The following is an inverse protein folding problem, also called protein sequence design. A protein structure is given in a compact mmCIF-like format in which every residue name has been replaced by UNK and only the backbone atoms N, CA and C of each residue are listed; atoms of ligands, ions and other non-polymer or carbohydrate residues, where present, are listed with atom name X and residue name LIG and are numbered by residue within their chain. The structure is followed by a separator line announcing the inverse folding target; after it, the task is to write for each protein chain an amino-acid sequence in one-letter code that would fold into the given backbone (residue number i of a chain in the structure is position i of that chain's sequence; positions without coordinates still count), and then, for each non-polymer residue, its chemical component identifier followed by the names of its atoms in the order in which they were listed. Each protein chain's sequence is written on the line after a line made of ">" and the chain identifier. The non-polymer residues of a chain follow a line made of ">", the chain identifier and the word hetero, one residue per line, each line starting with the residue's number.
data_IF_609103298854
#
_entry.id   IF_609103298854
#
_cell.length_a   1.000
_cell.length_b   1.000
_cell.length_c   1.000
_cell.angle_alpha   90.00
_cell.angle_beta   90.00
_cell.angle_gamma   90.00
#
_symmetry.space_group_name_H-M   'P 1'
#
loop_
_entity.id
_entity.type
_entity.pdbx_description
1 polymer ?
#
# COMPACT_ATOMS: atom_id res chain seq x y z
N UNK A 1 5.07 -6.29 -12.90
CA UNK A 1 5.09 -6.48 -14.22
C UNK A 1 6.01 -7.07 -14.45
N UNK A 2 6.66 -7.91 -15.46
CA UNK A 2 7.14 -8.70 -15.15
C UNK A 2 7.40 -8.89 -17.14
N UNK A 3 8.54 -7.97 -17.67
CA UNK A 3 8.70 -8.60 -19.26
C UNK A 3 9.66 -9.99 -19.40
N UNK A 4 8.39 -10.78 -20.22
CA UNK A 4 9.84 -11.69 -20.71
C UNK A 4 10.53 -11.19 -21.47
N UNK A 5 11.90 -11.66 -21.52
CA UNK A 5 12.72 -10.98 -22.69
C UNK A 5 13.15 -12.35 -23.16
N UNK A 6 13.24 -13.46 -23.01
CA UNK A 6 13.68 -14.65 -23.31
C UNK A 6 12.35 -16.21 -23.34
N UNK A 7 12.29 -16.56 -24.19
CA UNK A 7 11.52 -17.93 -23.92
C UNK A 7 11.89 -18.97 -23.38
N UNK A 8 11.81 -19.85 -22.46
CA UNK A 8 12.42 -21.03 -22.12
C UNK A 8 13.02 -22.26 -23.31
N UNK A 9 13.91 -22.29 -23.27
CA UNK A 9 14.97 -23.17 -24.23
C UNK A 9 14.62 -24.35 -24.12
N UNK A 10 13.24 -25.33 -23.46
CA UNK A 10 12.69 -26.24 -23.83
C UNK A 10 11.70 -25.57 -23.98
N UNK A 11 10.50 -24.28 -24.50
CA UNK A 11 9.71 -23.80 -25.19
C UNK A 11 8.71 -24.43 -24.58
N UNK A 12 8.60 -23.98 -23.05
CA UNK A 12 7.41 -23.92 -22.15
C UNK A 12 6.57 -22.38 -22.10
N UNK A 13 5.47 -22.00 -22.69
CA UNK A 13 5.02 -20.93 -22.85
C UNK A 13 5.28 -20.60 -21.09
N UNK A 14 5.39 -19.23 -21.17
CA UNK A 14 4.97 -18.36 -19.59
C UNK A 14 6.21 -18.05 -18.80
N UNK A 15 7.36 -19.32 -18.62
CA UNK A 15 8.49 -18.70 -17.79
C UNK A 15 9.62 -17.67 -18.05
N UNK A 16 9.40 -16.40 -17.39
CA UNK A 16 10.55 -15.17 -18.08
C UNK A 16 11.20 -15.37 -16.77
N UNK A 17 12.42 -16.06 -17.29
CA UNK A 17 13.45 -16.12 -16.67
C UNK A 17 14.55 -14.33 -16.35
N UNK A 18 14.43 -14.01 -14.78
CA UNK A 18 14.75 -12.55 -14.51
C UNK A 18 16.28 -12.66 -15.05
N UNK A 19 16.88 -11.96 -15.99
CA UNK A 19 18.29 -11.89 -15.99
C UNK A 19 18.62 -10.25 -15.29
N UNK A 20 20.21 -9.91 -15.12
CA UNK A 20 20.52 -9.20 -14.89
C UNK A 20 20.36 -7.49 -15.63
N UNK A 21 20.08 -7.88 -16.56
CA UNK A 21 19.44 -6.78 -17.42
C UNK A 21 18.05 -6.15 -17.01
N UNK A 22 17.04 -7.11 -16.02
CA UNK A 22 15.82 -6.38 -15.13
C UNK A 22 15.82 -5.46 -14.24
N UNK A 23 17.36 -4.48 -14.64
CA UNK A 23 17.48 -3.51 -14.10
C UNK A 23 16.55 -2.43 -13.91
N UNK A 24 16.06 -2.08 -14.33
CA UNK A 24 14.64 -1.41 -14.92
C UNK A 24 13.12 -1.47 -13.87
N UNK A 25 13.07 -3.05 -13.65
CA UNK A 25 12.26 -3.33 -13.22
C UNK A 25 12.34 -3.43 -11.28
N UNK A 26 13.44 -3.93 -11.15
CA UNK A 26 14.01 -3.75 -9.71
C UNK A 26 14.20 -2.80 -9.86
N UNK A 27 14.74 -1.80 -10.36
CA UNK A 27 15.03 -0.41 -9.72
C UNK A 27 13.82 0.55 -9.36
N UNK A 28 12.40 -0.10 -10.40
CA UNK A 28 11.73 0.29 -9.96
C UNK A 28 10.90 -0.09 -8.64
N UNK A 29 10.75 -1.56 -8.30
CA UNK A 29 10.65 -2.04 -7.12
C UNK A 29 10.86 -1.23 -6.02
N UNK A 30 12.41 -1.06 -6.03
CA UNK A 30 13.25 -0.76 -4.72
C UNK A 30 12.99 0.49 -4.34
N UNK A 31 12.70 1.68 -5.82
CA UNK A 31 12.42 2.83 -5.58
C UNK A 31 10.93 3.57 -5.18
N UNK A 32 10.32 2.14 -5.55
CA UNK A 32 8.51 1.93 -5.44
C UNK A 32 8.53 1.39 -3.86
N UNK A 33 9.66 1.13 -3.20
CA UNK A 33 9.69 0.31 -1.70
C UNK A 33 8.85 -0.66 -1.61
N UNK A 34 8.78 -1.83 -3.17
CA UNK A 34 8.26 -2.36 -2.92
C UNK A 34 9.08 -3.86 -1.80
N UNK A 35 8.16 -4.79 -1.44
CA UNK A 35 9.17 -6.14 -1.04
C UNK A 35 9.80 -7.29 -2.40
N UNK A 36 10.80 -6.74 -2.45
CA UNK A 36 11.72 -7.42 -3.39
C UNK A 36 12.61 -8.62 -2.96
N UNK A 37 11.90 -9.71 -3.38
CA UNK A 37 13.00 -10.61 -3.45
C UNK A 37 13.47 -11.38 -4.98
N UNK A 38 14.80 -11.39 -4.85
CA UNK A 38 16.17 -12.21 -5.93
C UNK A 38 16.44 -13.38 -5.57
N UNK A 39 16.10 -14.35 -6.65
CA UNK A 39 16.74 -15.51 -6.11
C UNK A 39 17.51 -15.38 -7.74
N UNK A 40 18.82 -16.10 -7.46
CA UNK A 40 19.82 -15.96 -8.28
C UNK A 40 20.47 -17.64 -8.45
N UNK A 41 22.00 -17.32 -9.96
CA UNK A 41 22.75 -18.95 -8.86
C UNK A 41 23.93 -17.90 -8.54
N UNK A 42 25.08 -18.82 -7.95
CA UNK A 42 25.77 -18.22 -7.33
C UNK A 42 27.56 -17.55 -8.12
N UNK A 43 27.00 -18.16 -9.60
CA UNK A 43 28.15 -17.66 -10.73
C UNK A 43 27.44 -16.67 -11.21
N UNK A 44 26.58 -15.99 -10.67
CA UNK A 44 25.73 -14.78 -11.61
C UNK A 44 26.76 -13.55 -10.91
N UNK A 45 26.97 -12.53 -11.90
CA UNK A 45 27.46 -11.85 -11.67
C UNK A 45 26.60 -10.48 -10.67
N UNK A 46 27.24 -10.13 -9.42
CA UNK A 46 26.70 -9.15 -8.75
C UNK A 46 26.42 -7.67 -8.94
N UNK A 47 25.32 -7.28 -9.73
CA UNK A 47 25.08 -6.46 -10.78
C UNK A 47 23.81 -5.74 -10.84
N UNK A 48 23.44 -4.44 -10.56
CA UNK A 48 21.85 -4.46 -10.94
C UNK A 48 21.38 -4.70 -9.85
N UNK A 49 20.12 -5.67 -9.69
CA UNK A 49 19.38 -6.08 -8.98
C UNK A 49 20.02 -7.71 -8.19
N UNK A 50 20.94 -7.81 -8.99
CA UNK A 50 21.71 -9.30 -7.80
C UNK A 50 22.93 -8.30 -7.17
N UNK A 51 23.19 -6.81 -6.94
CA UNK A 51 23.95 -6.49 -6.39
C UNK A 51 22.78 -5.76 -4.54
N UNK A 52 23.62 -6.04 -3.88
CA UNK A 52 23.13 -6.26 -2.21
C UNK A 52 22.84 -4.77 -1.98
N UNK A 53 23.91 -4.21 -2.23
CA UNK A 53 23.77 -2.60 -2.04
C UNK A 53 22.47 -1.52 -2.24
N UNK A 54 21.24 -2.31 -3.24
CA UNK A 54 20.00 -1.79 -3.05
C UNK A 54 19.41 -2.11 -2.08
N UNK A 55 19.49 -2.89 -0.46
CA UNK A 55 18.67 -3.92 0.52
C UNK A 55 17.69 -4.75 0.16
N UNK A 56 17.61 -4.97 -0.88
CA UNK A 56 16.92 -6.34 -1.28
C UNK A 56 17.32 -7.08 -1.15
N UNK A 57 16.37 -8.49 -0.85
CA UNK A 57 16.41 -9.65 -0.16
C UNK A 57 17.23 -11.07 -1.40
N UNK A 58 18.37 -11.26 -1.27
CA UNK A 58 19.17 -11.83 -2.01
C UNK A 58 19.33 -13.17 -1.96
N UNK A 59 18.27 -14.48 -2.28
CA UNK A 59 19.45 -15.65 -2.47
C UNK A 59 20.08 -16.47 -3.20
N UNK A 60 21.13 -17.14 -2.96
CA UNK A 60 22.21 -17.37 -4.30
C UNK A 60 22.20 -19.33 -3.87
N UNK A 61 21.25 -19.72 -5.13
CA UNK A 61 20.81 -21.03 -5.83
C UNK A 61 22.82 -21.52 -5.94
N UNK A 62 22.74 -23.09 -5.73
CA UNK A 62 24.21 -23.45 -6.51
C UNK A 62 23.34 -23.69 -8.15
N UNK A 63 24.73 -23.76 -9.41
CA UNK A 63 23.78 -23.73 -10.29
C UNK A 63 23.35 -25.03 -10.85
N UNK A 64 22.23 -25.63 -11.20
CA UNK A 64 21.53 -26.34 -11.94
C UNK A 64 20.50 -27.04 -9.92
N UNK A 65 20.48 -25.80 -9.39
CA UNK A 65 19.31 -25.98 -8.46
C UNK A 65 18.22 -26.46 -9.10
N UNK A 66 17.88 -27.62 -8.32
CA UNK A 66 16.01 -27.39 -9.38
C UNK A 66 15.31 -27.02 -7.56
N UNK A 67 13.95 -27.38 -8.11
CA UNK A 67 12.75 -26.73 -7.49
C UNK A 67 12.69 -26.88 -5.95
N UNK A 68 13.47 -28.02 -5.36
CA UNK A 68 13.71 -28.62 -4.38
C UNK A 68 14.33 -28.14 -3.59
N UNK A 69 15.12 -26.56 -4.23
CA UNK A 69 16.40 -26.27 -3.35
C UNK A 69 15.96 -25.20 -2.42
N UNK A 70 14.28 -24.44 -3.36
CA UNK A 70 13.18 -23.41 -2.10
C UNK A 70 12.91 -24.28 -0.82
N UNK A 71 12.88 -25.22 -0.02
CA UNK A 71 12.77 -26.00 1.11
C UNK A 71 13.53 -26.55 1.41
N UNK A 72 14.83 -25.76 0.96
CA UNK A 72 16.41 -26.19 1.94
C UNK A 72 16.53 -25.07 2.91
N UNK A 73 16.77 -25.65 3.78
CA UNK A 73 16.90 -25.06 5.58
C UNK A 73 17.36 -23.70 5.27
N UNK A 74 18.34 -23.42 4.46
CA UNK A 74 18.67 -21.92 3.98
C UNK A 74 17.90 -21.55 3.17
N UNK A 75 17.39 -21.85 2.15
CA UNK A 75 15.98 -20.33 1.32
C UNK A 75 15.00 -20.22 2.01
N UNK A 76 14.04 -21.75 2.74
CA UNK A 76 13.05 -21.23 3.36
C UNK A 76 12.50 -20.38 4.33
N UNK A 77 13.33 -20.22 5.34
CA UNK A 77 12.84 -19.32 6.01
C UNK A 77 13.22 -17.74 5.80
N UNK A 78 13.70 -17.96 4.90
CA UNK A 78 13.88 -16.70 3.96
C UNK A 78 12.82 -15.57 2.99
N UNK A 79 12.27 -17.17 2.37
CA UNK A 79 11.31 -16.96 1.28
C UNK A 79 10.16 -17.32 2.72
N UNK A 80 9.95 -17.17 3.63
CA UNK A 80 8.89 -17.78 4.37
C UNK A 80 8.97 -16.22 5.05
N UNK A 81 10.00 -15.30 5.48
CA UNK A 81 10.01 -14.00 6.41
C UNK A 81 9.27 -12.95 4.93
N UNK A 82 10.13 -13.31 3.59
CA UNK A 82 9.35 -12.62 2.91
C UNK A 82 8.23 -12.78 2.33
N UNK A 83 7.55 -13.71 2.55
CA UNK A 83 6.17 -13.74 2.09
C UNK A 83 5.20 -13.20 3.37
N UNK A 84 5.69 -13.42 4.07
CA UNK A 84 5.30 -12.47 5.68
C UNK A 84 5.25 -11.32 5.58
N UNK A 85 6.19 -10.88 5.16
CA UNK A 85 6.51 -9.19 5.00
C UNK A 85 5.60 -8.63 3.76
N UNK A 86 5.52 -9.58 2.49
CA UNK A 86 4.48 -9.14 1.26
C UNK A 86 2.88 -9.42 2.38
N UNK A 87 2.63 -10.30 2.74
CA UNK A 87 1.77 -10.29 3.70
C UNK A 87 1.08 -9.39 4.49
N UNK A 88 1.75 -8.48 5.17
CA UNK A 88 1.56 -7.30 5.74
C UNK A 88 1.34 -6.31 5.17
N UNK A 89 1.23 -5.86 3.58
CA UNK A 89 0.87 -5.20 3.36
C UNK A 89 -0.57 -4.93 3.05
N UNK A 90 -1.06 -3.99 3.91
CA UNK A 90 -2.67 -3.63 3.53
C UNK A 90 -3.43 -3.36 2.14
N UNK A 91 -4.03 -3.21 2.02
CA UNK A 91 -4.67 -2.79 0.39
C UNK A 91 -5.16 -1.68 0.61
N UNK A 92 -5.70 -0.98 2.01
CA UNK A 92 -5.89 0.43 1.96
C UNK A 92 -5.41 0.51 3.41
N UNK A 93 -4.94 1.90 3.54
CA UNK A 93 -5.28 2.52 5.21
C UNK A 93 -6.59 3.53 5.31
N UNK A 94 -7.16 3.39 6.76
CA UNK A 94 -8.71 3.95 6.83
C UNK A 94 -8.22 5.20 7.51
N UNK A 95 -8.58 6.30 7.12
CA UNK A 95 -8.13 7.24 7.94
C UNK A 95 -9.61 8.06 8.24
N UNK A 96 -9.82 8.36 9.56
CA UNK A 96 -11.09 9.26 9.89
C UNK A 96 -10.60 10.14 11.36
N UNK A 97 -11.94 10.91 11.75
CA UNK A 97 -11.39 11.22 12.82
C UNK A 97 -11.93 10.24 13.70
N UNK A 98 -11.87 10.89 15.10
CA UNK A 98 -12.94 9.43 16.24
C UNK A 98 -14.32 9.78 16.21
N UNK A 99 -14.77 11.09 16.08
CA UNK A 99 -16.42 10.80 15.50
C UNK A 99 -16.67 10.31 14.62
N UNK A 100 -16.15 10.11 13.39
CA UNK A 100 -16.27 8.90 12.04
C UNK A 100 -16.36 7.76 12.16
N UNK A 101 -16.05 7.50 13.82
CA UNK A 101 -15.85 5.75 14.31
C UNK A 101 -16.69 4.53 13.20
N UNK A 102 -18.07 5.12 13.73
CA UNK A 102 -19.18 4.00 13.71
C UNK A 102 -19.51 4.04 12.07
N UNK A 103 -19.21 5.31 11.41
CA UNK A 103 -19.01 4.99 9.88
C UNK A 103 -17.80 4.31 9.44
N UNK A 104 -16.64 4.45 9.72
CA UNK A 104 -15.31 4.01 9.56
C UNK A 104 -15.50 2.17 9.99
N UNK A 105 -15.81 2.29 11.08
CA UNK A 105 -16.08 0.75 10.84
C UNK A 105 -17.14 -0.13 9.91
N UNK A 106 -18.60 0.91 9.72
CA UNK A 106 -19.26 -0.28 8.59
C UNK A 106 -18.00 -0.24 7.10
N UNK A 107 -17.27 1.12 6.80
CA UNK A 107 -16.36 0.80 5.73
C UNK A 107 -15.53 -0.22 6.23
N UNK A 108 -14.81 -0.43 7.42
CA UNK A 108 -13.90 -1.68 6.92
C UNK A 108 -14.61 -2.81 7.08
N UNK A 109 -15.82 -3.35 7.93
CA UNK A 109 -16.08 -4.45 7.53
C UNK A 109 -16.91 -4.49 5.90
N UNK A 110 -17.62 -3.87 5.42
CA UNK A 110 -17.55 -3.71 3.98
C UNK A 110 -16.44 -3.83 3.38
N UNK A 111 -15.33 -3.55 3.25
CA UNK A 111 -14.63 -3.68 2.54
C UNK A 111 -13.62 -5.61 3.02
N UNK A 112 -13.75 -5.51 4.19
CA UNK A 112 -13.35 -6.53 4.60
C UNK A 112 -13.87 -7.95 3.94
N UNK A 113 -15.49 -7.91 4.51
CA UNK A 113 -16.05 -8.75 3.76
C UNK A 113 -16.20 -9.40 1.97
N UNK A 114 -15.39 -8.72 1.52
CA UNK A 114 -15.12 -8.67 0.33
C UNK A 114 -13.74 -8.94 0.19
N UNK A 115 -12.64 -9.24 1.30
CA UNK A 115 -11.10 -9.92 1.03
C UNK A 115 -10.68 -8.45 1.24
N UNK A 116 -10.77 -7.45 1.13
CA UNK A 116 -9.89 -6.17 1.15
C UNK A 116 -9.21 -5.98 2.48
N UNK A 117 -8.26 -6.21 2.94
CA UNK A 117 -7.56 -5.75 4.27
C UNK A 117 -7.44 -4.18 4.65
N UNK A 118 -7.10 -3.92 5.42
CA UNK A 118 -7.64 -2.52 5.49
C UNK A 118 -6.28 -2.41 7.07
N UNK A 119 -5.76 -1.66 7.01
CA UNK A 119 -4.78 -0.52 8.12
C UNK A 119 -5.86 0.18 8.64
N UNK A 120 -6.06 0.37 10.28
CA UNK A 120 -7.35 1.31 10.80
C UNK A 120 -6.27 2.01 11.73
N UNK A 121 -6.32 3.52 11.24
CA UNK A 121 -6.27 4.36 11.79
C UNK A 121 -5.95 4.29 13.64
N UNK A 122 -7.56 3.94 14.35
CA UNK A 122 -7.45 4.06 15.41
C UNK A 122 -6.48 2.95 16.02
N UNK A 123 -6.48 1.36 15.96
CA UNK A 123 -6.24 0.32 16.16
C UNK A 123 -4.87 -0.38 15.83
N UNK A 124 -3.84 0.79 15.25
CA UNK A 124 -2.60 0.27 15.04
C UNK A 124 -1.15 1.16 15.42
N UNK A 125 -1.77 1.80 16.40
CA UNK A 125 -0.53 3.32 17.17
C UNK A 125 0.14 2.19 17.89
N UNK A 126 1.17 2.13 17.56
CA UNK A 126 2.45 1.41 18.56
C UNK A 126 3.13 2.29 19.61
N UNK A 127 3.02 2.03 20.82
CA UNK A 127 3.42 2.60 22.01
C UNK A 127 4.85 3.12 21.77
N UNK A 128 5.33 4.43 21.67
CA UNK A 128 6.65 5.11 21.60
C UNK A 128 6.86 5.32 20.29
N UNK A 129 6.25 5.07 19.27
CA UNK A 129 6.41 6.09 18.20
C UNK A 129 5.32 7.56 17.51
N UNK A 130 5.72 8.48 17.10
CA UNK A 130 4.99 9.57 17.16
C UNK A 130 4.28 9.17 15.69
N UNK A 131 3.28 10.12 15.61
CA UNK A 131 1.95 9.96 14.78
C UNK A 131 2.47 10.41 13.41
N UNK A 132 3.40 11.26 13.08
CA UNK A 132 4.14 11.31 11.97
C UNK A 132 4.66 9.76 11.21
N UNK A 133 5.67 9.22 12.04
CA UNK A 133 6.40 7.96 11.82
C UNK A 133 5.03 6.84 11.65
N UNK A 134 4.13 6.80 12.41
CA UNK A 134 3.14 5.39 11.90
C UNK A 134 2.64 5.72 10.63
N UNK A 135 2.19 7.19 10.48
CA UNK A 135 1.65 7.47 8.91
C UNK A 135 2.79 7.10 7.85
N UNK A 136 3.71 7.46 8.04
CA UNK A 136 4.94 7.32 6.81
C UNK A 136 4.91 6.09 6.69
N UNK A 137 5.11 5.02 7.86
CA UNK A 137 4.88 3.56 7.84
C UNK A 137 3.72 3.13 7.77
N UNK A 138 2.54 3.28 7.73
CA UNK A 138 0.89 2.91 6.82
C UNK A 138 1.06 3.26 5.63
N UNK A 139 1.39 4.82 5.08
CA UNK A 139 2.08 5.40 3.56
C UNK A 139 2.60 4.02 3.16
N UNK A 140 3.78 3.56 3.64
CA UNK A 140 4.61 2.28 3.14
C UNK A 140 4.16 1.22 3.01
N UNK A 141 3.26 0.48 4.03
CA UNK A 141 2.53 -0.78 3.91
C UNK A 141 1.66 -0.54 3.84
N UNK A 142 0.82 -0.35 3.20
CA UNK A 142 -0.74 -0.11 2.52
C UNK A 142 -0.82 0.15 1.01
N UNK A 143 -1.41 0.15 -0.14
CA UNK A 143 -1.33 0.27 -1.85
C UNK A 143 -2.04 1.40 -1.89
N UNK A 144 -3.11 1.70 -0.91
CA UNK A 144 -3.38 3.05 -1.12
C UNK A 144 -4.31 3.36 0.20
N UNK A 145 -5.41 4.48 0.22
CA UNK A 145 -5.78 5.21 1.35
C UNK A 145 -6.94 5.63 1.15
N UNK A 146 -7.97 5.83 2.02
CA UNK A 146 -9.16 6.43 1.97
C UNK A 146 -9.20 7.63 3.38
N UNK A 147 -10.07 8.13 2.77
CA UNK A 147 -10.00 9.03 3.69
C UNK A 147 -11.38 9.95 3.82
N UNK A 148 -11.99 9.63 4.92
CA UNK A 148 -13.33 10.16 5.80
C UNK A 148 -13.31 11.00 6.17
N UNK A 149 -14.22 12.12 5.52
CA UNK A 149 -14.09 13.75 5.84
C UNK A 149 -15.66 13.49 6.54
N UNK A 150 -15.65 14.20 7.33
CA UNK A 150 -17.01 14.31 8.39
C UNK A 150 -17.51 15.62 8.60
N UNK A 151 -18.98 16.35 9.25
CA UNK A 151 -18.96 17.35 9.24
C UNK A 151 -18.29 17.79 10.39
N UNK A 152 -17.65 16.82 11.66
CA UNK A 152 -17.42 17.29 12.74
C UNK A 152 -16.59 17.82 12.68
N UNK A 153 -15.54 17.19 11.51
CA UNK A 153 -14.02 17.86 10.78
C UNK A 153 -14.26 19.07 10.38
N UNK A 154 -14.48 19.99 11.69
CA UNK A 154 -14.77 21.76 11.54
C UNK A 154 -13.70 22.05 10.63
N UNK A 155 -13.61 23.53 10.22
CA UNK A 155 -12.04 24.04 9.66
C UNK A 155 -11.85 24.99 10.49
N UNK A 156 -10.96 25.17 11.32
CA UNK A 156 -10.68 26.13 12.40
C UNK A 156 -9.25 27.36 12.19
N UNK A 157 -9.91 28.08 10.84
CA UNK A 157 -8.44 29.29 10.62
C UNK A 157 -9.04 29.95 11.63
N UNK A 158 -7.63 30.34 12.89
CA UNK A 158 -7.72 31.27 13.34
C UNK A 158 -8.16 31.05 15.20
N UNK A 159 -6.72 31.55 16.18
CA UNK A 159 -6.59 32.13 17.04
C UNK A 159 -7.05 30.65 18.52
N UNK A 160 -5.39 30.18 18.91
CA UNK A 160 -5.22 29.48 20.22
C UNK A 160 -5.65 28.25 20.18
N UNK A 161 -4.92 27.39 20.24
CA UNK A 161 -4.65 25.77 20.34
C UNK A 161 -4.83 25.10 18.73
N UNK A 162 -3.53 24.85 18.53
CA UNK A 162 -3.27 23.98 17.04
C UNK A 162 -3.20 21.90 18.06
N UNK A 163 -3.98 21.24 17.12
CA UNK A 163 -4.15 21.18 15.84
C UNK A 163 -5.57 19.71 16.00
N UNK A 164 -6.51 19.71 15.30
CA UNK A 164 -7.31 18.45 14.86
C UNK A 164 -7.78 18.37 14.22
N UNK A 165 -7.96 19.43 13.23
CA UNK A 165 -8.24 19.51 11.45
C UNK A 165 -7.30 19.51 10.51
N UNK A 166 -6.25 19.84 10.96
CA UNK A 166 -5.33 19.13 9.69
C UNK A 166 -4.67 18.49 9.43
N UNK A 167 -5.23 17.19 10.54
CA UNK A 167 -4.45 16.19 10.28
C UNK A 167 -4.98 15.13 9.02
N UNK A 168 -6.41 15.16 8.79
CA UNK A 168 -6.92 14.52 7.65
C UNK A 168 -5.98 14.68 5.83
N UNK A 169 -5.66 15.91 5.93
CA UNK A 169 -5.47 17.03 4.66
C UNK A 169 -3.95 16.28 4.76
N UNK A 170 -3.28 16.34 5.76
CA UNK A 170 -1.40 16.19 6.15
C UNK A 170 -1.61 14.58 5.78
N UNK A 171 -2.18 13.35 6.31
CA UNK A 171 -2.59 12.55 5.73
C UNK A 171 -2.77 11.74 4.80
N UNK A 172 -3.50 12.80 3.99
CA UNK A 172 -4.23 12.80 2.67
C UNK A 172 -2.79 13.18 1.52
N UNK A 173 -1.73 14.28 1.89
CA UNK A 173 -0.98 14.69 0.92
C UNK A 173 0.43 13.53 1.75
N UNK A 174 0.32 13.29 2.77
CA UNK A 174 1.88 11.93 2.86
C UNK A 174 1.33 10.51 1.99
N UNK A 175 0.43 10.48 1.47
CA UNK A 175 -0.23 9.23 1.20
C UNK A 175 -0.28 9.35 -0.32
N UNK A 176 -0.57 10.86 -0.91
CA UNK A 176 -0.71 11.10 -2.37
C UNK A 176 0.76 11.13 -2.55
N UNK A 177 1.58 11.30 -2.01
CA UNK A 177 3.09 11.46 -1.74
C UNK A 177 3.62 10.33 -2.62
N UNK A 178 3.25 9.27 -1.79
CA UNK A 178 3.92 7.85 -1.42
C UNK A 178 3.13 6.64 -2.36
N UNK A 179 1.77 7.38 -3.00
CA UNK A 179 0.88 6.28 -3.48
C UNK A 179 0.40 6.97 -5.19
N UNK A 180 0.42 8.26 -4.75
CA UNK A 180 -0.21 9.38 -6.21
C UNK A 180 -1.56 9.46 -5.64
N UNK A 181 -1.87 10.75 -6.32
CA UNK A 181 -3.32 11.03 -6.55
C UNK A 181 -4.68 10.06 -6.58
N UNK A 182 -4.17 8.96 -7.40
CA UNK A 182 -5.01 8.33 -8.07
C UNK A 182 -5.62 7.00 -7.25
N UNK A 183 -4.71 6.88 -6.31
CA UNK A 183 -4.53 5.59 -5.13
C UNK A 183 -4.64 6.37 -3.81
N UNK A 184 -5.98 7.51 -3.60
CA UNK A 184 -6.47 7.96 -2.45
C UNK A 184 -7.45 8.75 -2.41
N UNK A 185 -8.28 7.90 -1.79
CA UNK A 185 -9.98 8.49 -2.34
C UNK A 185 -10.15 9.05 -1.20
N UNK A 186 -11.46 9.98 -1.43
CA UNK A 186 -11.89 10.78 -0.45
C UNK A 186 -13.27 10.65 -0.37
N UNK A 187 -13.87 9.87 0.84
CA UNK A 187 -14.85 10.13 1.40
C UNK A 187 -15.71 11.51 2.08
N UNK A 188 -16.62 11.81 1.77
CA UNK A 188 -16.62 13.26 2.04
C UNK A 188 -18.44 13.44 2.67
N UNK A 189 -18.61 13.61 3.41
CA UNK A 189 -20.01 13.65 3.90
C UNK A 189 -20.61 14.76 3.52
N UNK A 190 -21.97 14.72 3.30
CA UNK A 190 -22.55 16.05 2.44
C UNK A 190 -22.71 16.96 3.31
N UNK A 191 -21.99 18.20 3.30
CA UNK A 191 -22.17 19.35 3.90
C UNK A 191 -20.61 19.74 4.69
N UNK A 192 -19.70 18.61 4.64
CA UNK A 192 -18.32 18.83 5.35
C UNK A 192 -18.06 19.54 4.61
N UNK A 193 -16.87 20.22 4.94
CA UNK A 193 -16.30 21.20 4.27
C UNK A 193 -14.97 20.62 3.52
N UNK A 194 -14.80 21.38 1.87
CA UNK A 194 -13.69 20.71 1.68
C UNK A 194 -12.38 21.18 1.28
N UNK A 195 -11.36 21.35 1.37
CA UNK A 195 -10.12 22.28 0.53
C UNK A 195 -10.12 22.43 -0.88
N UNK A 196 -10.13 24.03 -1.05
CA UNK A 196 -10.48 24.52 -2.58
C UNK A 196 -9.90 23.65 -3.71
N UNK A 197 -8.39 23.69 -3.17
CA UNK A 197 -7.19 22.41 -3.63
C UNK A 197 -7.52 20.93 -4.06
N UNK A 198 -8.52 20.41 -3.58
CA UNK A 198 -8.73 18.97 -3.40
C UNK A 198 -9.99 18.46 -4.76
N UNK A 199 -10.58 20.17 -4.71
CA UNK A 199 -12.19 19.86 -5.41
C UNK A 199 -12.18 19.39 -6.90
N UNK A 200 -11.14 18.70 -7.80
CA UNK A 200 -10.97 18.74 -9.00
C UNK A 200 -11.44 17.71 -8.98
N UNK A 201 -11.56 16.41 -8.87
CA UNK A 201 -12.06 15.08 -9.29
C UNK A 201 -12.16 13.91 -8.44
N UNK A 202 -11.90 13.50 -7.20
CA UNK A 202 -11.84 12.26 -6.29
C UNK A 202 -12.43 12.33 -5.36
N UNK A 203 -13.84 12.74 -4.92
CA UNK A 203 -14.31 12.48 -4.08
C UNK A 203 -15.79 11.32 -3.80
N UNK A 204 -16.29 10.71 -3.01
CA UNK A 204 -17.46 10.07 -3.13
C UNK A 204 -18.02 11.02 -2.01
N UNK A 205 -19.50 11.32 -2.50
CA UNK A 205 -20.42 12.35 -1.41
C UNK A 205 -21.19 11.20 -0.52
N UNK A 206 -20.94 11.18 0.92
CA UNK A 206 -21.64 10.30 1.52
C UNK A 206 -22.83 11.05 2.28
N UNK A 207 -23.73 10.73 1.56
CA UNK A 207 -25.21 11.42 1.93
C UNK A 207 -25.80 11.30 3.55
N UNK A 208 -25.73 10.15 3.59
CA UNK A 208 -26.18 9.97 5.53
C UNK A 208 -24.82 9.37 5.80
N UNK A 209 -24.31 9.34 7.32
CA UNK A 209 -23.00 9.11 8.10
C UNK A 209 -23.63 7.36 8.49
N UNK A 210 -24.68 7.67 8.55
CA UNK A 210 -25.31 6.35 9.18
C UNK A 210 -25.39 5.02 8.15
N UNK A 211 -25.36 5.46 6.73
CA UNK A 211 -25.44 4.86 5.52
C UNK A 211 -24.72 4.67 4.48
N UNK A 212 -23.75 3.80 4.64
CA UNK A 212 -22.23 3.83 3.41
C UNK A 212 -22.99 2.91 2.35
N UNK A 213 -25.01 2.99 2.21
CA UNK A 213 -25.23 1.82 1.15
C UNK A 213 -25.02 2.80 -0.17
N UNK A 214 -24.76 4.22 0.10
CA UNK A 214 -25.14 5.37 -1.16
C UNK A 214 -23.59 5.32 -2.24
N UNK A 215 -22.17 4.80 -0.94
CA UNK A 215 -20.88 4.29 -1.51
C UNK A 215 -20.30 3.57 -1.91
N UNK A 216 -21.10 2.44 -1.91
CA UNK A 216 -20.95 1.16 -1.88
C UNK A 216 -19.80 0.64 -3.12
N UNK A 217 -20.99 1.09 -3.92
CA UNK A 217 -20.55 0.62 -5.61
C UNK A 217 -19.13 1.74 -5.84
N UNK A 218 -18.83 2.68 -5.70
CA UNK A 218 -18.18 3.44 -5.82
C UNK A 218 -16.54 3.47 -5.16
N UNK A 219 -16.73 2.67 -3.74
CA UNK A 219 -15.45 2.02 -2.55
C UNK A 219 -15.32 0.94 -3.77
N UNK A 220 -15.85 -0.07 -3.72
CA UNK A 220 -15.68 -1.22 -4.93
C UNK A 220 -15.21 -0.87 -6.35
N UNK A 221 -15.50 0.25 -6.95
CA UNK A 221 -14.67 0.83 -8.07
C UNK A 221 -13.58 1.32 -8.36
N UNK A 222 -13.30 1.73 -7.24
CA UNK A 222 -11.69 2.42 -6.25
C UNK A 222 -11.08 1.60 -6.24
N UNK A 223 -11.50 0.27 -4.91
CA UNK A 223 -10.51 -0.81 -5.29
C UNK A 223 -9.88 -1.63 -6.27
N UNK A 224 -11.22 -2.05 -7.21
CA UNK A 224 -10.85 -2.87 -8.03
C UNK A 224 -10.08 -2.22 -9.25
N UNK A 225 -9.91 -0.85 -9.49
CA UNK A 225 -9.55 0.18 -10.57
C UNK A 225 -7.95 0.73 -10.24
N UNK A 226 -7.81 0.66 -8.85
CA UNK A 226 -6.91 1.28 -7.88
C UNK A 226 -5.75 0.86 -7.03
N UNK A 227 -6.14 -0.23 -6.80
CA UNK A 227 -5.94 -0.87 -5.52
C UNK A 227 -4.90 -2.30 -6.00
#
# INVERSE_FOLDING_TARGET
>A
MAFARWSDPTGEAGVALPTVWNHFEGAFAVALRKEVLVITETNVAADGITWSGGGQLILSAQPGAGPDWLDSPYAKPQIEAWIQAVKRVNDVFLAYSSKARATANDISKFLSSRGVSIRDWELDFAPGSTILEELVDASHSCLGAIMLLTKDDEFLGEENYAAPRDNVIFEMGIFMQAKGRDRVLVIREQGAKMPADIGGGIYISLKDRNDITSIQTRLMDFIDKRI
#
